data_IF_256912462931
#
_entry.id   IF_256912462931
#
_cell.length_a   1.000
_cell.length_b   1.000
_cell.length_c   1.000
_cell.angle_alpha   90.00
_cell.angle_beta   90.00
_cell.angle_gamma   90.00
#
_symmetry.space_group_name_H-M   'P 1'
#
loop_
_entity.id
_entity.type
_entity.pdbx_description
1 polymer ?
#
# COMPACT_ATOMS: atom_id res chain seq x y z
N UNK A 1 6.36 17.73 -30.09
CA UNK A 1 5.16 17.75 -28.72
C UNK A 1 5.13 16.22 -28.69
N UNK A 2 5.00 15.69 -27.66
CA UNK A 2 4.91 14.03 -27.27
C UNK A 2 3.26 14.30 -27.09
N UNK A 3 2.60 13.25 -26.88
CA UNK A 3 1.50 13.08 -26.59
C UNK A 3 1.78 13.14 -24.96
N UNK A 4 0.71 13.46 -24.18
CA UNK A 4 0.74 13.53 -22.61
C UNK A 4 0.91 11.75 -22.29
N UNK A 5 1.42 11.46 -21.77
CA UNK A 5 1.72 9.64 -21.89
C UNK A 5 0.77 9.35 -20.61
N UNK A 6 -0.72 8.85 -20.95
CA UNK A 6 -1.46 8.30 -19.89
C UNK A 6 -1.53 7.44 -19.30
N UNK A 7 -2.12 7.52 -18.33
CA UNK A 7 -2.41 6.50 -17.27
C UNK A 7 -3.22 5.10 -17.74
N UNK A 8 -2.40 4.03 -17.16
CA UNK A 8 -3.35 3.02 -17.42
C UNK A 8 -3.67 2.17 -16.40
N UNK A 9 -4.80 1.59 -16.32
CA UNK A 9 -5.78 0.57 -14.65
C UNK A 9 -4.74 -0.56 -15.15
N UNK A 10 -4.17 -1.11 -13.50
CA UNK A 10 -4.08 -2.22 -13.63
C UNK A 10 -4.28 -2.54 -12.49
N UNK A 11 -4.84 -3.88 -12.75
CA UNK A 11 -5.38 -5.01 -11.49
C UNK A 11 -4.24 -6.16 -11.08
N UNK A 12 -4.20 -7.37 -9.73
CA UNK A 12 -3.42 -7.81 -9.61
C UNK A 12 -3.81 -9.24 -10.62
N UNK A 13 -3.41 -10.51 -11.21
CA UNK A 13 -4.11 -11.56 -11.21
C UNK A 13 -4.46 -12.42 -10.12
N UNK A 14 -5.51 -13.18 -10.55
CA UNK A 14 -6.18 -13.83 -9.51
C UNK A 14 -5.41 -15.08 -9.13
N UNK A 15 -4.03 -15.32 -10.03
CA UNK A 15 -3.66 -16.53 -9.50
C UNK A 15 -2.61 -16.50 -8.68
N UNK A 16 -1.90 -15.35 -8.28
CA UNK A 16 -1.01 -14.51 -8.34
C UNK A 16 -1.12 -15.38 -6.45
N UNK A 17 0.57 -15.73 -6.01
CA UNK A 17 0.74 -16.35 -4.78
C UNK A 17 0.32 -14.80 -3.47
N UNK A 18 0.32 -15.12 -2.72
CA UNK A 18 0.38 -14.37 -1.64
C UNK A 18 1.63 -13.81 -1.78
N UNK A 19 3.21 -13.83 -1.26
CA UNK A 19 4.15 -13.65 -1.79
C UNK A 19 4.42 -12.40 -2.61
N UNK A 20 3.76 -12.57 -3.66
CA UNK A 20 3.62 -12.31 -4.61
C UNK A 20 2.69 -10.54 -4.73
N UNK A 21 1.55 -10.95 -4.24
CA UNK A 21 0.47 -9.94 -3.64
C UNK A 21 1.49 -9.00 -2.61
N UNK A 22 1.60 -9.40 -1.59
CA UNK A 22 2.49 -8.30 -0.69
C UNK A 22 3.28 -7.60 -1.66
N UNK A 23 4.44 -8.08 -2.16
CA UNK A 23 5.45 -7.34 -2.71
C UNK A 23 4.74 -6.30 -3.76
N UNK A 24 3.46 -7.13 -4.76
CA UNK A 24 2.73 -5.78 -5.35
C UNK A 24 2.29 -4.06 -4.89
N UNK A 25 1.57 -4.74 -3.69
CA UNK A 25 0.87 -3.81 -3.06
C UNK A 25 2.13 -2.51 -2.70
N UNK A 26 3.42 -3.20 -1.78
CA UNK A 26 4.29 -2.49 -1.38
C UNK A 26 4.98 -1.37 -2.18
N UNK A 27 5.50 -2.21 -3.69
CA UNK A 27 6.60 -1.85 -4.89
C UNK A 27 5.41 -0.82 -5.18
N UNK A 28 4.26 -0.84 -5.89
CA UNK A 28 3.43 -0.01 -6.19
C UNK A 28 3.62 1.29 -5.26
N UNK A 29 2.58 0.90 -3.74
CA UNK A 29 3.38 2.55 -3.00
C UNK A 29 4.58 3.17 -3.32
N UNK A 30 5.36 2.35 -3.54
CA UNK A 30 7.10 3.34 -3.50
C UNK A 30 7.12 4.17 -5.21
N UNK A 31 6.52 2.96 -6.24
CA UNK A 31 6.55 3.70 -7.10
C UNK A 31 5.75 4.76 -7.26
N UNK A 32 4.48 4.95 -6.54
CA UNK A 32 2.94 6.03 -6.87
C UNK A 32 3.87 7.12 -6.07
N UNK A 33 5.02 7.03 -4.86
CA UNK A 33 5.00 8.01 -3.77
C UNK A 33 5.62 9.34 -4.37
N UNK A 34 5.83 9.60 -5.38
CA UNK A 34 6.23 10.76 -6.30
C UNK A 34 4.81 11.80 -6.59
N UNK A 35 4.07 11.05 -6.75
CA UNK A 35 2.60 11.27 -7.24
C UNK A 35 1.63 11.04 -6.44
N UNK A 36 1.31 10.44 -5.26
CA UNK A 36 0.58 10.72 -4.14
C UNK A 36 0.77 11.96 -3.26
N UNK A 37 -0.28 12.63 -3.14
CA UNK A 37 -0.54 13.43 -2.21
C UNK A 37 -1.47 13.28 -0.51
N UNK A 38 -2.55 12.45 -1.05
CA UNK A 38 -3.17 11.90 0.07
C UNK A 38 -3.36 10.73 -0.01
N UNK A 39 -3.09 10.11 0.94
CA UNK A 39 -3.55 8.41 1.31
C UNK A 39 -4.23 8.29 2.91
N UNK A 40 -5.19 7.18 2.31
CA UNK A 40 -6.45 6.59 3.87
C UNK A 40 -5.69 5.33 3.77
N UNK A 41 -6.01 4.69 5.00
CA UNK A 41 -5.65 3.28 5.27
C UNK A 41 -6.49 3.09 6.18
N UNK A 42 -7.21 1.83 6.79
CA UNK A 42 -7.73 1.53 7.66
C UNK A 42 -6.90 0.69 8.60
N UNK A 43 -7.60 0.87 10.01
CA UNK A 43 -6.87 -0.21 11.11
C UNK A 43 -7.39 -1.53 11.36
N UNK A 44 -8.12 -1.62 10.10
CA UNK A 44 -9.09 -2.92 10.23
C UNK A 44 -8.87 -3.48 8.93
N UNK A 45 -9.03 -5.13 9.42
CA UNK A 45 -8.67 -6.09 8.72
C UNK A 45 -9.59 -7.39 8.45
N UNK A 46 -9.92 -8.11 7.57
CA UNK A 46 -10.65 -9.06 7.38
C UNK A 46 -10.68 -10.41 7.88
N UNK A 47 -9.07 -10.73 7.75
CA UNK A 47 -7.79 -11.58 8.21
C UNK A 47 -7.34 -11.22 9.35
N UNK A 48 -6.61 -12.02 10.31
CA UNK A 48 -5.99 -11.25 11.77
C UNK A 48 -4.16 -10.82 10.64
N UNK A 49 -4.19 -9.73 11.52
CA UNK A 49 -2.86 -9.59 11.26
C UNK A 49 -1.64 -10.11 11.07
N UNK A 50 -0.89 -9.98 10.08
CA UNK A 50 0.41 -10.62 10.71
C UNK A 50 1.20 -10.40 11.74
N UNK A 51 2.19 -10.99 12.16
CA UNK A 51 2.50 -10.61 13.32
C UNK A 51 3.81 -9.45 13.13
N UNK A 52 4.37 -9.41 12.17
CA UNK A 52 5.35 -8.22 11.60
C UNK A 52 4.05 -6.91 11.69
N UNK A 53 3.35 -6.89 11.35
CA UNK A 53 2.42 -5.90 11.40
C UNK A 53 1.57 -5.01 12.95
N UNK A 54 1.70 -5.98 13.61
CA UNK A 54 1.11 -5.40 15.10
C UNK A 54 1.68 -3.99 15.51
N UNK A 55 3.17 -3.85 15.04
CA UNK A 55 3.60 -2.32 16.11
C UNK A 55 3.03 -1.72 14.53
N UNK A 56 3.22 -1.46 13.19
CA UNK A 56 2.78 -0.51 12.24
C UNK A 56 1.07 -0.32 12.88
N UNK A 57 0.26 -1.35 12.78
CA UNK A 57 -1.32 -0.97 13.46
C UNK A 57 -1.66 -0.42 14.51
N UNK A 58 -0.65 -0.38 15.72
CA UNK A 58 -0.69 0.29 16.49
C UNK A 58 -0.33 1.74 16.83
N UNK A 59 0.44 1.46 15.70
CA UNK A 59 1.23 3.47 15.44
C UNK A 59 0.70 4.08 14.77
N UNK A 60 -0.72 3.27 13.43
CA UNK A 60 -1.57 4.28 13.08
C UNK A 60 -2.79 4.92 14.29
N UNK A 61 -2.80 3.78 14.93
CA UNK A 61 -3.85 3.90 15.99
C UNK A 61 -3.59 5.11 16.96
N UNK A 62 -2.39 4.87 17.23
CA UNK A 62 -1.73 5.94 18.02
C UNK A 62 -1.77 7.94 17.36
N UNK A 63 -1.42 7.45 16.20
CA UNK A 63 -1.50 8.71 14.82
C UNK A 63 -2.96 8.97 14.83
N UNK A 64 -3.53 8.27 14.76
CA UNK A 64 -5.28 8.48 14.41
C UNK A 64 -5.94 9.49 16.26
N UNK A 65 -5.55 8.50 16.95
CA UNK A 65 -6.26 9.25 18.17
C UNK A 65 -5.40 11.01 18.37
N UNK A 66 -4.15 10.73 18.04
CA UNK A 66 -3.60 12.08 18.63
C UNK A 66 -4.29 13.08 17.45
N UNK A 67 -4.71 12.87 16.26
CA UNK A 67 -5.37 13.93 15.48
C UNK A 67 -6.80 13.91 15.72
N UNK A 68 -7.66 13.24 16.64
CA UNK A 68 -8.88 13.13 17.33
C UNK A 68 -8.98 14.16 18.32
N UNK A 69 -7.93 13.74 18.95
CA UNK A 69 -7.81 14.80 20.28
C UNK A 69 -7.33 16.36 19.85
N UNK A 70 -6.72 16.39 18.68
CA UNK A 70 -6.75 18.02 18.30
C UNK A 70 -8.31 18.27 17.23
N UNK A 71 -8.96 17.99 17.07
CA UNK A 71 -10.28 18.12 16.80
C UNK A 71 -11.38 18.41 17.85
N UNK A 72 -11.97 19.51 17.30
CA UNK A 72 -12.81 20.28 17.91
C UNK A 72 -14.25 20.17 17.96
N UNK A 73 -14.47 19.25 17.40
CA UNK A 73 -15.55 18.55 16.54
C UNK A 73 -15.44 17.20 16.79
N UNK A 74 -16.25 15.96 17.61
CA UNK A 74 -16.25 14.76 18.12
C UNK A 74 -17.15 14.34 16.93
N UNK A 75 -17.72 15.10 16.05
CA UNK A 75 -18.47 14.09 15.48
C UNK A 75 -17.83 14.01 14.17
N UNK A 76 -16.65 14.53 13.87
CA UNK A 76 -15.71 13.62 13.33
C UNK A 76 -14.39 12.68 13.14
N UNK A 77 -14.50 11.93 14.84
CA UNK A 77 -14.31 10.70 15.22
C UNK A 77 -14.09 9.51 14.12
N UNK A 78 -13.42 9.83 12.98
CA UNK A 78 -13.37 8.40 11.91
C UNK A 78 -13.10 6.99 12.89
N UNK A 79 -13.64 6.63 13.35
CA UNK A 79 -13.02 5.23 14.24
C UNK A 79 -11.68 4.74 13.26
N UNK A 80 -11.35 3.25 13.92
CA UNK A 80 -9.72 2.91 13.04
C UNK A 80 -10.15 2.76 11.67
N UNK A 81 -10.84 3.34 10.74
CA UNK A 81 -11.32 3.52 9.29
C UNK A 81 -10.91 5.13 9.01
N UNK A 82 -10.57 5.32 7.65
CA UNK A 82 -9.88 6.19 6.90
C UNK A 82 -8.90 7.45 7.77
N UNK A 83 -7.79 6.55 8.35
CA UNK A 83 -6.61 6.95 8.91
C UNK A 83 -6.24 7.87 7.53
N UNK A 84 -6.33 8.97 7.78
CA UNK A 84 -5.25 9.76 6.60
C UNK A 84 -3.45 9.50 7.06
N UNK A 85 -2.75 9.21 5.95
CA UNK A 85 -1.22 9.35 6.45
C UNK A 85 -0.54 10.48 5.39
N UNK A 86 0.24 10.83 6.35
CA UNK A 86 1.23 12.15 5.11
C UNK A 86 2.19 11.12 4.73
N UNK A 87 2.00 11.70 3.17
CA UNK A 87 2.83 10.14 2.76
C UNK A 87 4.21 10.98 1.92
N UNK A 88 4.68 12.12 2.40
CA UNK A 88 5.64 13.28 2.53
C UNK A 88 6.14 12.93 3.81
N UNK A 89 5.89 11.96 4.61
CA UNK A 89 6.25 11.72 6.13
C UNK A 89 7.18 10.51 6.00
N UNK A 90 7.88 9.90 6.11
CA UNK A 90 9.17 9.31 5.41
C UNK A 90 8.29 7.86 6.42
N UNK A 91 8.07 7.97 8.18
CA UNK A 91 7.34 6.72 9.06
C UNK A 91 5.86 6.72 9.00
N UNK A 92 5.07 8.00 8.19
CA UNK A 92 3.64 7.32 8.29
C UNK A 92 3.25 7.27 6.42
N UNK A 93 4.40 7.00 5.71
CA UNK A 93 4.21 6.38 4.18
C UNK A 93 4.77 4.93 4.81
N UNK A 94 5.63 4.85 5.69
CA UNK A 94 6.12 2.59 5.88
C UNK A 94 4.77 2.17 6.50
N UNK A 95 4.33 3.46 7.44
CA UNK A 95 2.99 2.52 7.38
C UNK A 95 2.18 2.01 6.74
N UNK A 96 1.65 2.78 5.96
CA UNK A 96 0.96 2.56 4.73
C UNK A 96 1.63 1.52 3.95
N UNK A 97 2.34 1.50 3.63
CA UNK A 97 3.69 0.32 2.80
C UNK A 97 3.63 -0.85 3.54
N UNK A 98 3.17 -1.09 5.14
CA UNK A 98 3.07 -2.49 5.88
C UNK A 98 1.96 -2.59 5.97
N UNK A 99 0.88 -1.67 5.80
CA UNK A 99 -0.46 -2.34 6.12
C UNK A 99 -1.10 -2.45 4.82
N UNK A 100 -1.17 -1.63 3.96
CA UNK A 100 -1.77 -2.06 2.71
C UNK A 100 -2.60 -3.31 1.94
N UNK A 101 -1.75 -4.15 2.25
CA UNK A 101 -1.87 -5.62 1.89
C UNK A 101 -2.28 -6.64 2.51
N UNK A 102 -3.15 -6.04 3.55
CA UNK A 102 -3.93 -6.56 4.74
C UNK A 102 -4.96 -5.91 5.68
N UNK A 103 -5.58 -4.61 4.99
CA UNK A 103 -6.18 -3.46 5.35
C UNK A 103 -7.33 -4.01 4.74
N UNK A 104 -9.10 -3.80 4.98
CA UNK A 104 -9.98 -3.79 4.34
C UNK A 104 -10.27 -2.77 3.39
N UNK A 105 -9.21 -1.39 3.52
CA UNK A 105 -9.39 -0.58 2.57
C UNK A 105 -7.92 0.43 2.91
N UNK A 106 -7.34 0.43 1.76
CA UNK A 106 -6.64 1.77 1.63
C UNK A 106 -6.59 2.49 0.07
N UNK A 107 -6.39 3.73 0.01
CA UNK A 107 -6.49 4.28 -0.99
C UNK A 107 -5.48 5.42 -1.01
N UNK A 108 -5.01 6.12 -2.44
CA UNK A 108 -4.33 7.03 -2.86
C UNK A 108 -4.45 7.60 -3.50
N UNK A 109 -4.50 9.02 -3.55
CA UNK A 109 -4.30 10.31 -4.53
C UNK A 109 -3.75 11.14 -4.94
N UNK A 110 -3.94 11.58 -5.97
CA UNK A 110 -3.25 12.96 -6.75
C UNK A 110 -3.55 14.10 -6.11
N UNK A 111 -2.75 15.75 -6.81
CA UNK A 111 -2.99 16.58 -6.38
C UNK A 111 -4.19 16.87 -6.95
N UNK A 112 -4.77 16.14 -7.88
CA UNK A 112 -6.17 16.78 -8.61
C UNK A 112 -7.15 15.99 -8.51
N UNK A 113 -6.88 15.24 -7.43
CA UNK A 113 -8.34 14.23 -6.62
C UNK A 113 -8.47 12.98 -6.98
N UNK A 114 -7.52 12.41 -8.33
CA UNK A 114 -7.69 11.03 -8.90
C UNK A 114 -6.70 10.10 -8.39
N UNK A 115 -7.89 9.30 -8.07
CA UNK A 115 -7.58 7.67 -7.29
C UNK A 115 -6.65 7.30 -8.36
N UNK A 116 -5.41 6.71 -7.67
CA UNK A 116 -4.39 6.36 -8.51
C UNK A 116 -3.46 4.60 -7.60
N UNK A 117 -3.95 4.54 -6.59
CA UNK A 117 -3.90 3.03 -5.52
C UNK A 117 -5.56 2.94 -4.75
N UNK A 118 -5.54 1.83 -4.86
CA UNK A 118 -6.75 1.50 -3.84
C UNK A 118 -6.28 -0.19 -3.77
N UNK A 119 -6.41 -0.23 -2.27
CA UNK A 119 -6.15 -1.96 -2.05
C UNK A 119 -7.68 -2.67 -0.98
N UNK A 120 -7.85 -3.86 -1.35
CA UNK A 120 -8.71 -4.42 -0.17
C UNK A 120 -7.90 -5.59 0.61
N UNK A 121 -8.11 -5.96 1.07
CA UNK A 121 -7.43 -7.73 1.98
C UNK A 121 -8.59 -8.74 1.37
N UNK A 122 -9.34 -8.07 0.81
CA UNK A 122 -10.41 -9.13 -0.44
C UNK A 122 -10.35 -9.89 -1.50
N UNK A 123 -9.97 -10.41 -2.08
CA UNK A 123 -10.01 -10.78 -3.83
C UNK A 123 -8.78 -10.43 -4.54
N UNK A 124 -9.31 -9.83 -5.64
CA UNK A 124 -8.37 -9.01 -6.54
C UNK A 124 -7.98 -7.65 -5.85
N UNK A 125 -7.08 -7.73 -4.57
CA UNK A 125 -7.42 -6.83 -3.44
C UNK A 125 -6.48 -5.48 -3.76
N UNK A 126 -6.10 -5.43 -5.00
CA UNK A 126 -5.35 -4.41 -5.62
C UNK A 126 -5.63 -3.53 -6.68
N UNK A 127 -5.61 -2.13 -7.07
CA UNK A 127 -5.99 -1.71 -8.11
C UNK A 127 -5.09 -0.15 -8.26
N UNK A 128 -4.36 -0.02 -9.19
CA UNK A 128 -3.75 1.01 -9.56
C UNK A 128 -3.66 1.56 -11.20
N UNK A 129 -3.14 2.73 -10.97
CA UNK A 129 -3.07 3.61 -12.18
C UNK A 129 -1.87 4.30 -12.22
N UNK A 130 -1.38 3.32 -13.57
CA UNK A 130 0.50 3.96 -13.69
C UNK A 130 -0.17 4.44 -14.87
N UNK A 131 1.87 5.18 -15.23
CA UNK A 131 2.34 5.66 -16.41
C UNK A 131 2.89 4.69 -16.58
N UNK A 132 3.40 4.56 -18.06
CA UNK A 132 4.22 3.48 -18.80
C UNK A 132 5.86 3.01 -18.63
N UNK A 133 5.87 4.73 -17.54
CA UNK A 133 7.59 4.37 -16.95
C UNK A 133 7.38 4.12 -15.65
N UNK A 134 6.21 4.49 -14.85
CA UNK A 134 6.23 3.80 -13.34
C UNK A 134 5.61 1.94 -13.44
N UNK A 135 4.49 1.50 -14.60
CA UNK A 135 4.99 0.48 -14.61
C UNK A 135 6.11 -0.53 -15.40
N UNK A 136 6.99 -0.31 -15.88
CA UNK A 136 8.25 -0.94 -16.24
C UNK A 136 8.74 -0.38 -15.14
N UNK A 137 8.94 0.43 -13.49
CA UNK A 137 9.66 0.38 -12.35
C UNK A 137 9.13 -0.71 -11.61
N UNK A 138 8.00 -0.85 -11.77
CA UNK A 138 7.23 -1.86 -10.93
C UNK A 138 7.37 -3.27 -11.40
N UNK A 139 7.42 -3.29 -12.29
CA UNK A 139 8.05 -4.56 -13.16
C UNK A 139 9.60 -5.01 -12.76
N UNK A 140 10.26 -4.49 -12.80
CA UNK A 140 11.96 -4.00 -12.84
C UNK A 140 11.99 -4.31 -10.85
N UNK A 141 11.33 -3.72 -9.97
CA UNK A 141 11.10 -3.76 -8.78
C UNK A 141 10.57 -5.51 -8.39
N UNK A 142 9.36 -5.59 -8.66
CA UNK A 142 8.86 -7.33 -8.31
C UNK A 142 9.91 -8.03 -8.91
N UNK A 143 10.39 -8.17 -10.26
CA UNK A 143 11.67 -9.24 -10.93
C UNK A 143 12.93 -9.33 -9.90
N UNK A 144 12.99 -8.01 -9.25
CA UNK A 144 14.67 -7.96 -8.35
C UNK A 144 14.05 -8.95 -7.18
N UNK A 145 12.93 -8.12 -6.43
CA UNK A 145 12.39 -8.99 -5.37
C UNK A 145 12.17 -10.76 -5.58
N UNK A 146 11.55 -11.22 -6.39
CA UNK A 146 11.93 -12.60 -7.01
C UNK A 146 12.68 -12.98 -6.85
N UNK A 147 13.94 -12.83 -7.53
CA UNK A 147 15.35 -13.06 -7.76
C UNK A 147 16.11 -13.44 -6.26
N UNK A 148 15.62 -12.15 -5.48
CA UNK A 148 15.94 -12.11 -3.96
C UNK A 148 15.35 -13.30 -3.43
N UNK A 149 14.24 -13.11 -3.74
CA UNK A 149 14.04 -14.84 -2.41
C UNK A 149 14.17 -15.83 -3.26
N UNK A 150 14.33 -16.24 -4.09
CA UNK A 150 15.03 -17.33 -5.04
C UNK A 150 16.58 -17.59 -4.32
N UNK A 151 17.26 -16.26 -4.06
CA UNK A 151 18.56 -16.33 -3.62
C UNK A 151 18.65 -16.72 -1.96
N UNK A 152 17.68 -16.64 -1.39
CA UNK A 152 17.51 -16.65 -0.13
C UNK A 152 17.07 -17.66 0.40
N UNK A 153 16.18 -18.59 -0.25
CA UNK A 153 16.10 -20.47 -0.05
C UNK A 153 17.44 -20.93 0.35
N UNK A 154 17.32 -21.56 1.63
CA UNK A 154 18.36 -22.50 1.57
C UNK A 154 18.67 -23.73 1.07
N UNK A 155 19.58 -24.02 0.80
CA UNK A 155 20.05 -25.04 -0.25
C UNK A 155 19.59 -26.52 0.50
N UNK A 156 18.38 -26.75 0.11
CA UNK A 156 17.84 -28.01 0.81
C UNK A 156 19.01 -29.14 0.97
N UNK A 157 19.83 -29.26 2.17
CA UNK A 157 20.56 -30.46 2.25
C UNK A 157 19.60 -32.07 1.92
N UNK A 158 20.52 -32.58 1.06
CA UNK A 158 20.08 -33.69 0.55
C UNK A 158 20.79 -35.16 1.78
N UNK A 159 19.79 -35.19 2.57
CA UNK A 159 19.90 -36.24 3.74
C UNK A 159 20.83 -36.55 4.89
#
# INVERSE_FOLDING_TARGET
MSRPVGRQAFVLDDTADRPTVIAAHREALHVLRSTLRRAWVDAISDDPWPEDTQKPVQRLIDLARVRDSCQDDPSQSVGYVGIEVDVSDDDQFELLVALSPFTINAEGYTEADELVYSASDTGTGLWMLLTPAQYEELVERLTRQRCQLEMRRPALTPA
#
